data_IF_849015630296
#
_entry.id   IF_849015630296
#
_cell.length_a   1.000
_cell.length_b   1.000
_cell.length_c   1.000
_cell.angle_alpha   90.00
_cell.angle_beta   90.00
_cell.angle_gamma   90.00
#
_symmetry.space_group_name_H-M   'P 1'
#
loop_
_entity.id
_entity.type
_entity.pdbx_description
1 polymer ?
#
# COMPACT_ATOMS: atom_id res chain seq x y z
N UNK A 1 -29.79 5.91 31.29
CA UNK A 1 -28.33 4.69 30.90
C UNK A 1 -28.11 4.43 29.54
N UNK A 2 -26.47 5.19 29.43
CA UNK A 2 -25.61 5.30 28.15
C UNK A 2 -25.66 3.50 27.38
N UNK A 3 -25.77 3.18 26.35
CA UNK A 3 -25.38 2.53 25.65
C UNK A 3 -24.24 1.84 25.59
N UNK A 4 -23.24 1.69 26.24
CA UNK A 4 -22.05 1.74 25.91
C UNK A 4 -21.53 0.89 24.18
N UNK A 5 -20.81 1.89 23.75
CA UNK A 5 -20.96 1.96 22.46
C UNK A 5 -19.64 0.39 22.75
N UNK A 6 -20.48 -0.41 21.98
CA UNK A 6 -20.13 -2.42 21.72
C UNK A 6 -18.45 -2.17 20.49
N UNK A 7 -17.41 -2.42 21.25
CA UNK A 7 -16.49 -2.49 20.52
C UNK A 7 -16.27 -3.11 19.14
N UNK A 8 -16.84 -4.51 19.10
CA UNK A 8 -17.22 -5.39 18.44
C UNK A 8 -17.84 -4.61 17.04
N UNK A 9 -19.01 -4.68 17.53
CA UNK A 9 -19.63 -3.88 16.73
C UNK A 9 -19.05 -2.30 15.54
N UNK A 10 -18.49 -1.79 16.23
CA UNK A 10 -17.73 -0.43 15.79
C UNK A 10 -16.63 -1.76 14.55
N UNK A 11 -15.75 -2.55 15.37
CA UNK A 11 -14.90 -3.17 14.75
C UNK A 11 -15.54 -3.77 13.31
N UNK A 12 -17.22 -4.27 13.62
CA UNK A 12 -17.26 -5.07 12.53
C UNK A 12 -17.37 -4.45 11.35
N UNK A 13 -18.02 -2.81 11.88
CA UNK A 13 -18.40 -1.51 10.97
C UNK A 13 -17.27 -1.24 9.81
N UNK A 14 -15.89 -0.90 10.81
CA UNK A 14 -15.01 -0.62 10.45
C UNK A 14 -14.51 -1.38 9.15
N UNK A 15 -14.59 -3.03 9.46
CA UNK A 15 -13.96 -3.87 8.73
C UNK A 15 -14.62 -3.93 7.24
N UNK A 16 -16.37 -4.08 7.28
CA UNK A 16 -17.28 -3.47 6.27
C UNK A 16 -17.09 -2.52 5.52
N UNK A 17 -16.61 -1.42 6.09
CA UNK A 17 -16.32 -0.02 5.81
C UNK A 17 -15.00 0.15 4.56
N UNK A 18 -13.88 -0.53 5.42
CA UNK A 18 -12.37 -0.66 4.65
C UNK A 18 -12.39 -1.65 3.25
N UNK A 19 -13.12 -3.00 3.76
CA UNK A 19 -13.56 -3.60 2.01
C UNK A 19 -14.11 -2.94 1.01
N UNK A 20 -15.18 -2.38 1.12
CA UNK A 20 -15.98 -1.24 -0.07
C UNK A 20 -14.83 -0.12 -0.29
N UNK A 21 -14.11 0.18 0.67
CA UNK A 21 -13.29 1.31 0.37
C UNK A 21 -11.89 1.06 -0.77
N UNK A 22 -11.43 -0.10 -0.42
CA UNK A 22 -10.33 -1.11 -0.93
C UNK A 22 -10.94 -0.89 -3.01
N UNK A 23 -12.45 -1.76 -2.67
CA UNK A 23 -12.50 -1.32 -4.24
C UNK A 23 -13.50 -0.58 -4.56
N UNK A 24 -13.93 0.63 -3.89
CA UNK A 24 -14.43 1.36 -4.69
C UNK A 24 -13.64 2.70 -4.87
N UNK A 25 -12.87 3.07 -3.38
CA UNK A 25 -12.14 4.05 -3.38
C UNK A 25 -12.75 4.68 -2.07
N UNK A 26 -12.48 5.89 -1.91
CA UNK A 26 -12.75 6.87 -0.21
C UNK A 26 -14.26 7.22 -1.19
N UNK A 27 -15.58 7.24 -0.22
CA UNK A 27 -16.66 7.84 -1.14
C UNK A 27 -16.99 9.78 -0.10
N UNK A 28 -17.53 10.43 -1.17
CA UNK A 28 -17.49 11.32 -0.62
C UNK A 28 -19.24 11.76 -0.12
N UNK A 29 -19.81 10.43 0.87
CA UNK A 29 -20.59 10.67 1.33
C UNK A 29 -20.92 9.16 1.62
N UNK A 30 -21.35 9.29 3.35
CA UNK A 30 -21.42 7.96 4.35
C UNK A 30 -22.72 6.62 3.33
N UNK A 31 -23.06 7.46 2.59
CA UNK A 31 -24.46 6.65 2.14
C UNK A 31 -24.03 4.71 1.39
N UNK A 32 -23.22 5.05 0.99
CA UNK A 32 -22.46 3.87 0.35
C UNK A 32 -21.65 2.95 1.38
N UNK A 33 -20.94 3.49 2.21
CA UNK A 33 -20.41 2.62 3.54
C UNK A 33 -21.41 2.15 4.50
N UNK A 34 -22.47 3.48 4.90
CA UNK A 34 -23.41 2.38 5.32
C UNK A 34 -24.34 1.08 4.56
N UNK A 35 -24.37 1.45 3.55
CA UNK A 35 -25.40 0.69 3.01
C UNK A 35 -24.43 -1.35 2.75
N UNK A 36 -22.67 -1.10 2.75
CA UNK A 36 -21.69 -2.18 2.65
C UNK A 36 -21.54 -2.39 3.97
N UNK A 37 -21.85 -1.37 5.18
CA UNK A 37 -21.57 -2.35 6.49
C UNK A 37 -23.09 -2.78 7.37
N UNK A 38 -24.32 -2.62 6.61
CA UNK A 38 -25.90 -3.25 6.63
C UNK A 38 -25.96 -2.27 7.73
N UNK A 39 -25.65 -1.14 7.66
CA UNK A 39 -26.29 -0.48 8.54
C UNK A 39 -26.99 1.06 7.85
N UNK A 40 -27.44 2.56 8.93
CA UNK A 40 -27.15 3.35 8.98
C UNK A 40 -26.40 4.48 8.78
N UNK A 41 -26.13 5.49 7.62
CA UNK A 41 -25.08 6.80 7.73
C UNK A 41 -25.04 7.39 9.47
N UNK A 42 -26.31 7.19 10.39
CA UNK A 42 -26.34 7.99 11.68
C UNK A 42 -25.99 6.90 12.51
N UNK A 43 -25.81 5.59 12.20
CA UNK A 43 -25.62 4.34 12.94
C UNK A 43 -24.07 4.85 13.19
N UNK A 44 -23.37 4.86 11.80
CA UNK A 44 -21.80 4.95 11.65
C UNK A 44 -21.55 6.58 12.20
N UNK A 45 -22.20 7.98 12.12
CA UNK A 45 -21.71 8.45 13.08
C UNK A 45 -21.86 8.25 14.54
N UNK A 46 -22.82 7.29 15.04
CA UNK A 46 -22.79 7.21 16.36
C UNK A 46 -21.69 6.53 16.90
N UNK A 47 -20.90 5.84 16.10
CA UNK A 47 -19.80 4.22 16.42
C UNK A 47 -18.44 5.63 16.18
N UNK A 48 -18.43 6.60 15.11
CA UNK A 48 -17.22 6.91 14.60
C UNK A 48 -17.16 8.45 14.69
N UNK A 49 -18.47 9.52 15.05
CA UNK A 49 -18.40 10.77 15.63
C UNK A 49 -18.58 11.52 14.12
N UNK A 50 -17.64 11.54 13.36
CA UNK A 50 -18.06 12.22 12.16
C UNK A 50 -17.20 11.41 10.85
N UNK A 51 -17.83 11.87 10.10
CA UNK A 51 -17.55 11.53 8.35
C UNK A 51 -15.42 10.79 8.39
N UNK A 52 -14.80 12.18 8.65
CA UNK A 52 -13.65 12.11 8.43
C UNK A 52 -13.02 11.20 9.28
N UNK A 53 -13.67 11.01 11.25
CA UNK A 53 -13.14 10.51 11.57
C UNK A 53 -13.17 8.81 11.14
N UNK A 54 -14.60 8.55 10.33
CA UNK A 54 -14.56 7.19 10.12
C UNK A 54 -13.71 6.64 8.27
N UNK A 55 -13.62 7.99 7.95
CA UNK A 55 -12.63 7.69 6.38
C UNK A 55 -11.11 7.83 7.32
N UNK A 56 -10.60 8.39 8.44
CA UNK A 56 -9.42 7.94 8.77
C UNK A 56 -9.04 6.97 9.20
N UNK A 57 -10.33 6.25 10.16
CA UNK A 57 -10.20 4.66 10.86
C UNK A 57 -9.83 3.26 9.32
N UNK A 58 -10.60 4.14 8.55
CA UNK A 58 -10.54 3.08 7.12
C UNK A 58 -9.32 2.95 6.75
N UNK A 59 -8.89 4.23 6.42
CA UNK A 59 -7.41 4.56 5.94
C UNK A 59 -6.59 3.45 6.40
N UNK A 60 -6.69 3.89 7.90
CA UNK A 60 -5.49 3.46 8.98
C UNK A 60 -5.69 1.70 8.81
N UNK A 61 -6.92 1.28 8.91
CA UNK A 61 -6.85 -0.05 8.81
C UNK A 61 -6.26 -0.59 7.81
N UNK A 62 -7.22 0.02 6.49
CA UNK A 62 -6.60 -0.33 4.84
C UNK A 62 -5.04 -0.41 5.20
N UNK A 63 -4.32 0.31 5.38
CA UNK A 63 -2.64 0.87 5.52
C UNK A 63 -2.14 -0.70 6.61
N UNK A 64 -2.66 -0.65 7.61
CA UNK A 64 -2.64 -1.79 8.69
C UNK A 64 -2.14 -3.28 7.90
N UNK A 65 -3.24 -3.57 7.14
CA UNK A 65 -3.64 -4.91 6.58
C UNK A 65 -2.42 -4.50 5.41
N UNK A 66 -2.82 -3.36 4.52
CA UNK A 66 -1.42 -3.55 3.53
C UNK A 66 0.31 -3.84 3.99
N UNK A 67 0.33 -3.42 5.03
CA UNK A 67 1.50 -3.75 5.90
C UNK A 67 2.04 -5.16 6.41
N UNK A 68 0.98 -5.10 6.65
CA UNK A 68 0.97 -6.54 7.84
C UNK A 68 1.25 -7.62 5.99
N UNK A 69 0.65 -7.45 5.24
CA UNK A 69 0.64 -8.48 3.98
C UNK A 69 1.59 -8.14 3.21
N UNK A 70 2.44 -7.12 3.27
CA UNK A 70 3.42 -6.63 1.75
C UNK A 70 4.73 -6.00 2.53
N UNK A 71 4.42 -5.66 3.90
CA UNK A 71 5.51 -4.81 5.07
C UNK A 71 7.04 -5.87 5.07
N UNK A 72 7.03 -7.00 4.96
CA UNK A 72 7.82 -7.98 4.82
C UNK A 72 7.98 -8.27 3.69
N UNK A 73 7.74 -8.33 2.39
CA UNK A 73 8.18 -8.86 1.18
C UNK A 73 9.29 -7.91 0.60
N UNK A 74 9.79 -7.02 1.15
CA UNK A 74 10.65 -5.90 0.35
C UNK A 74 11.68 -6.56 1.50
N UNK A 75 11.80 -6.64 2.80
CA UNK A 75 13.01 -7.72 3.72
C UNK A 75 13.58 -8.53 3.07
N UNK A 76 14.93 -8.22 3.23
CA UNK A 76 16.02 -9.72 2.97
C UNK A 76 15.48 -11.06 3.61
N UNK A 77 15.46 -12.06 2.60
CA UNK A 77 15.81 -13.55 3.56
C UNK A 77 17.03 -13.97 3.53
N UNK A 78 17.34 -14.47 5.04
CA UNK A 78 18.41 -14.96 4.98
C UNK A 78 19.07 -16.31 4.15
N UNK A 79 18.40 -16.91 3.40
CA UNK A 79 18.11 -18.01 1.99
C UNK A 79 18.16 -17.91 0.97
N UNK A 80 17.96 -16.35 0.34
CA UNK A 80 17.11 -15.88 -0.88
C UNK A 80 18.06 -14.88 -1.24
N UNK A 81 18.47 -14.91 -2.59
CA UNK A 81 19.32 -13.45 -3.01
C UNK A 81 18.28 -12.75 -3.42
N UNK A 82 18.87 -11.00 -2.84
CA UNK A 82 17.67 -10.35 -2.62
C UNK A 82 17.07 -10.06 -3.84
N UNK A 83 17.43 -10.18 -4.91
CA UNK A 83 17.24 -9.47 -6.33
C UNK A 83 15.96 -10.46 -6.66
N UNK A 84 15.90 -11.59 -5.52
CA UNK A 84 14.68 -12.61 -5.97
C UNK A 84 13.72 -12.59 -5.27
N UNK A 85 13.82 -12.06 -3.95
CA UNK A 85 13.38 -11.21 -2.89
C UNK A 85 12.25 -10.23 -3.71
N UNK A 86 13.01 -9.22 -4.16
CA UNK A 86 12.39 -7.91 -5.12
C UNK A 86 11.30 -9.32 -6.34
N UNK A 87 12.06 -9.95 -6.65
CA UNK A 87 10.51 -10.49 -7.75
C UNK A 87 9.34 -11.06 -7.23
N UNK A 88 9.66 -11.53 -6.32
CA UNK A 88 8.51 -12.36 -5.31
C UNK A 88 7.72 -11.17 -4.69
N UNK A 89 8.33 -10.17 -4.36
CA UNK A 89 7.77 -8.90 -4.03
C UNK A 89 6.52 -8.08 -5.14
N UNK A 90 7.46 -8.04 -6.03
CA UNK A 90 6.20 -7.43 -7.14
C UNK A 90 5.29 -8.25 -7.43
N UNK A 91 5.80 -9.77 -7.73
CA UNK A 91 4.81 -10.60 -7.88
C UNK A 91 3.40 -10.56 -6.89
N UNK A 92 3.40 -10.25 -5.94
CA UNK A 92 2.94 -9.99 -4.66
C UNK A 92 2.37 -9.13 -4.83
N UNK A 93 2.52 -7.47 -5.06
CA UNK A 93 1.87 -6.73 -5.19
C UNK A 93 1.22 -6.20 -6.01
N UNK A 94 1.18 -6.81 -7.52
CA UNK A 94 0.72 -6.79 -8.89
C UNK A 94 -0.47 -7.82 -8.96
N UNK A 95 -0.43 -8.82 -8.13
CA UNK A 95 -1.92 -9.71 -7.45
C UNK A 95 -3.36 -8.83 -7.47
N UNK A 96 -4.29 -9.45 -7.68
CA UNK A 96 -5.84 -8.77 -7.89
C UNK A 96 -5.81 -7.79 -6.11
N UNK A 97 -5.55 -8.72 -5.70
CA UNK A 97 -5.71 -8.05 -3.99
C UNK A 97 -4.62 -7.14 -3.69
N UNK A 98 -3.52 -7.10 -4.19
CA UNK A 98 -2.22 -6.66 -4.04
C UNK A 98 -2.46 -4.77 -4.69
N UNK A 99 -3.07 -4.97 -6.19
CA UNK A 99 -3.58 -3.67 -6.50
C UNK A 99 -4.53 -3.11 -5.90
N UNK A 100 -5.67 -3.67 -5.06
CA UNK A 100 -6.71 -3.03 -4.47
C UNK A 100 -6.13 -1.97 -3.66
N UNK A 101 -5.00 -1.90 -2.98
CA UNK A 101 -4.14 -1.24 -1.77
C UNK A 101 -3.59 -0.01 -2.93
N UNK A 102 -2.77 -0.50 -4.04
CA UNK A 102 -2.65 0.54 -4.70
C UNK A 102 -3.10 1.45 -5.24
N UNK A 103 -3.91 1.00 -6.08
CA UNK A 103 -4.86 2.10 -6.40
C UNK A 103 -5.95 2.80 -5.13
N UNK A 104 -6.02 2.31 -3.85
CA UNK A 104 -6.69 3.08 -3.14
C UNK A 104 -5.65 3.92 -2.64
N UNK A 105 -4.54 3.52 -2.47
CA UNK A 105 -3.19 4.51 -1.76
C UNK A 105 -3.02 5.95 -3.14
N UNK A 106 -2.99 5.29 -4.37
CA UNK A 106 -2.74 6.14 -5.14
C UNK A 106 -3.61 7.05 -5.80
N UNK A 107 -4.49 6.79 -5.61
CA UNK A 107 -5.56 7.62 -5.80
C UNK A 107 -6.10 8.90 -4.40
N UNK A 108 -5.33 8.45 -2.87
CA UNK A 108 -5.28 9.53 -2.36
C UNK A 108 -5.00 10.88 -2.77
N UNK A 109 -5.96 11.58 -3.23
CA UNK A 109 -5.58 13.02 -3.05
C UNK A 109 -5.13 14.26 -1.99
N UNK A 110 -4.32 15.22 -3.13
CA UNK A 110 -3.74 15.78 -2.04
C UNK A 110 -4.27 16.83 -0.54
N UNK A 111 -5.51 16.79 -1.51
CA UNK A 111 -6.67 17.86 -0.14
C UNK A 111 -7.05 16.98 0.75
N UNK A 112 -7.51 15.58 0.23
CA UNK A 112 -7.87 14.60 0.88
C UNK A 112 -6.85 13.73 1.69
N UNK A 113 -5.63 13.81 1.89
CA UNK A 113 -4.66 13.44 2.21
C UNK A 113 -4.06 14.60 3.24
N UNK A 114 -3.81 15.44 3.53
CA UNK A 114 -3.78 17.01 4.26
C UNK A 114 -5.30 17.02 5.10
N UNK A 115 -6.10 16.72 5.05
CA UNK A 115 -7.35 16.49 6.11
C UNK A 115 -7.75 15.19 6.82
N UNK A 116 -7.14 13.75 6.13
CA UNK A 116 -7.86 12.96 6.51
C UNK A 116 -6.37 12.03 7.09
N UNK A 117 -5.05 12.18 6.61
CA UNK A 117 -3.62 11.92 7.03
C UNK A 117 -2.58 12.53 6.39
N UNK A 118 -2.66 13.75 7.53
CA UNK A 118 -1.31 14.48 7.02
C UNK A 118 0.01 13.77 7.19
N UNK A 119 0.45 14.01 6.00
CA UNK A 119 1.97 13.50 6.00
C UNK A 119 1.88 12.25 5.47
N UNK A 120 1.07 11.17 5.07
CA UNK A 120 1.08 9.74 4.33
C UNK A 120 1.76 9.71 3.46
N UNK A 121 2.11 10.77 2.58
CA UNK A 121 3.34 10.12 1.41
C UNK A 121 4.46 10.42 2.13
N UNK A 122 5.15 10.64 2.95
CA UNK A 122 6.16 10.96 3.92
C UNK A 122 6.07 9.43 4.46
N UNK A 123 5.48 9.13 5.28
CA UNK A 123 5.44 7.71 5.89
C UNK A 123 5.36 6.80 4.83
N UNK A 124 4.66 6.84 4.07
CA UNK A 124 4.65 5.99 3.23
C UNK A 124 5.70 5.50 2.47
N UNK A 125 6.38 6.84 2.13
CA UNK A 125 7.75 6.57 1.26
C UNK A 125 8.83 6.13 2.34
N UNK A 126 8.98 6.21 3.16
CA UNK A 126 9.60 5.70 5.00
C UNK A 126 9.43 4.19 5.21
N UNK A 127 8.18 3.81 5.05
CA UNK A 127 7.99 2.59 5.28
C UNK A 127 8.33 1.56 4.13
N UNK A 128 8.62 2.10 2.83
CA UNK A 128 9.12 0.97 1.74
C UNK A 128 10.23 1.38 1.56
N UNK A 129 11.27 2.71 1.72
CA UNK A 129 12.41 2.73 1.69
C UNK A 129 13.50 1.75 2.45
N UNK A 130 13.12 1.81 3.87
CA UNK A 130 14.07 1.43 4.79
C UNK A 130 14.10 -0.51 4.47
N UNK A 131 13.36 -1.26 4.10
CA UNK A 131 13.47 -2.49 3.74
C UNK A 131 14.48 -2.61 2.39
N UNK A 132 14.06 -1.70 1.42
CA UNK A 132 15.18 -1.82 0.42
C UNK A 132 16.10 -1.22 0.49
N UNK A 133 16.74 -0.12 1.27
CA UNK A 133 17.96 0.41 1.56
C UNK A 133 18.40 -1.05 2.75
N UNK A 134 17.84 -1.68 3.57
CA UNK A 134 18.31 -2.95 4.32
C UNK A 134 18.70 -4.06 2.94
N UNK A 135 17.95 -4.72 2.30
CA UNK A 135 18.09 -5.28 1.54
C UNK A 135 19.12 -5.22 0.46
N UNK A 136 19.03 -3.93 -0.21
CA UNK A 136 20.22 -3.77 -1.40
C UNK A 136 21.51 -3.58 -0.37
N UNK A 137 21.71 -2.93 0.88
CA UNK A 137 22.77 -3.53 2.08
C UNK A 137 23.48 -4.06 1.93
N UNK A 138 22.89 -5.53 1.89
CA UNK A 138 23.39 -6.74 1.83
C UNK A 138 23.92 -7.04 0.69
N UNK A 139 24.00 -6.33 -0.32
CA UNK A 139 24.95 -6.45 -1.92
C UNK A 139 25.53 -5.15 -1.62
N UNK A 140 25.65 -4.47 -0.68
CA UNK A 140 26.59 -3.57 -0.34
C UNK A 140 26.13 -1.79 -1.24
N UNK A 141 24.99 -2.09 -1.59
CA UNK A 141 24.43 -1.22 -2.71
C UNK A 141 23.18 -0.32 -2.08
N UNK A 142 23.25 -0.16 -1.08
CA UNK A 142 21.77 1.21 -0.03
C UNK A 142 21.47 2.06 -0.73
N UNK A 143 22.44 2.66 -1.35
CA UNK A 143 22.45 3.74 -2.40
C UNK A 143 21.40 4.12 -3.71
N UNK A 144 21.31 2.63 -3.82
CA UNK A 144 20.51 2.02 -4.93
C UNK A 144 18.69 2.19 -4.64
N UNK A 145 18.39 2.55 -3.84
CA UNK A 145 17.16 1.91 -2.51
C UNK A 145 16.00 3.07 -3.33
N UNK A 146 16.70 3.80 -3.54
CA UNK A 146 15.90 5.56 -4.08
C UNK A 146 15.32 5.31 -5.81
N UNK A 147 16.08 4.39 -6.04
CA UNK A 147 16.11 3.98 -7.62
C UNK A 147 15.09 3.19 -8.37
N UNK A 148 15.10 1.79 -7.33
CA UNK A 148 14.31 0.61 -7.52
C UNK A 148 13.07 0.81 -6.03
N UNK A 149 12.81 1.81 -5.77
CA UNK A 149 11.37 2.38 -5.39
C UNK A 149 10.96 2.80 -6.73
N UNK A 150 11.67 4.56 -6.99
CA UNK A 150 11.05 4.83 -8.01
C UNK A 150 10.73 4.47 -9.29
N UNK A 151 11.18 3.37 -9.67
CA UNK A 151 10.95 1.60 -10.74
C UNK A 151 9.84 1.37 -10.41
N UNK A 152 9.93 0.77 -9.51
CA UNK A 152 8.74 0.02 -8.65
C UNK A 152 7.25 0.93 -8.87
N UNK A 153 7.65 2.02 -8.17
CA UNK A 153 6.19 3.11 -8.26
C UNK A 153 5.81 3.53 -9.85
N UNK A 154 6.67 3.64 -10.69
CA UNK A 154 6.16 4.21 -12.10
C UNK A 154 6.15 3.05 -12.51
N UNK A 155 6.13 1.54 -12.40
CA UNK A 155 5.98 0.57 -13.32
C UNK A 155 3.93 0.54 -12.81
N UNK A 156 4.20 0.29 -11.43
CA UNK A 156 2.76 0.45 -10.65
C UNK A 156 1.99 1.44 -11.41
N UNK A 157 2.09 2.85 -11.45
CA UNK A 157 1.28 3.47 -12.39
C UNK A 157 0.96 3.48 -13.48
N UNK A 158 1.98 2.81 -14.17
CA UNK A 158 1.86 1.92 -15.85
C UNK A 158 1.43 1.24 -15.70
N UNK A 159 1.03 0.05 -15.13
CA UNK A 159 -0.16 -0.71 -14.70
C UNK A 159 -1.14 -0.08 -14.35
N UNK A 160 -1.64 0.54 -13.79
CA UNK A 160 -2.75 1.31 -13.15
C UNK A 160 -3.94 1.94 -14.41
N UNK A 161 -2.57 2.50 -15.37
CA UNK A 161 -3.34 3.48 -16.26
C UNK A 161 -3.54 2.74 -17.76
N UNK A 162 -2.61 1.15 -18.06
CA UNK A 162 -2.59 0.57 -19.05
C UNK A 162 -3.42 -0.70 -18.64
N UNK A 163 -3.30 -1.50 -17.90
CA UNK A 163 -3.51 -2.68 -17.63
C UNK A 163 -2.76 -3.66 -18.41
N UNK A 164 -1.56 -3.34 -19.01
CA UNK A 164 -0.96 -3.82 -19.96
C UNK A 164 -0.07 -4.55 -18.72
N UNK A 165 -0.49 -6.12 -18.07
CA UNK A 165 -0.03 -6.58 -17.12
C UNK A 165 1.48 -7.24 -17.68
N UNK A 166 1.36 -7.66 -18.86
CA UNK A 166 2.98 -8.48 -19.50
C UNK A 166 3.85 -7.87 -19.82
N UNK A 167 3.65 -6.66 -20.14
CA UNK A 167 4.65 -5.38 -20.70
C UNK A 167 5.09 -4.86 -19.52
N UNK A 168 4.51 -4.72 -18.42
CA UNK A 168 4.83 -3.80 -17.36
C UNK A 168 5.69 -5.49 -16.54
N UNK A 169 5.55 -6.35 -16.26
CA UNK A 169 6.10 -7.52 -15.74
C UNK A 169 7.33 -7.31 -16.32
N UNK A 170 6.97 -7.74 -17.93
CA UNK A 170 8.40 -7.62 -18.76
C UNK A 170 9.50 -7.00 -18.20
N UNK A 171 9.12 -5.49 -18.39
CA UNK A 171 10.03 -3.92 -18.23
C UNK A 171 10.10 -4.36 -16.58
N UNK A 172 9.77 -4.62 -15.61
CA UNK A 172 10.49 -5.08 -14.41
C UNK A 172 11.55 -6.13 -14.36
N UNK A 173 11.16 -7.41 -15.04
CA UNK A 173 12.36 -8.10 -14.68
C UNK A 173 13.01 -7.50 -16.10
N UNK A 174 13.71 -6.95 -16.98
CA UNK A 174 14.52 -6.32 -17.41
C UNK A 174 15.10 -5.05 -16.66
N UNK A 175 14.57 -4.78 -15.63
CA UNK A 175 15.17 -3.40 -15.12
C UNK A 175 16.07 -4.51 -13.58
N UNK A 176 15.40 -5.56 -13.10
CA UNK A 176 16.20 -6.29 -12.50
C UNK A 176 17.14 -7.11 -13.25
N UNK A 177 17.21 -7.42 -14.12
CA UNK A 177 18.32 -8.00 -15.31
C UNK A 177 19.36 -6.72 -15.13
N UNK A 178 19.00 -5.62 -15.75
CA UNK A 178 20.02 -4.03 -15.56
C UNK A 178 20.71 -3.98 -14.06
N UNK A 179 19.76 -4.34 -13.24
CA UNK A 179 20.71 -4.40 -11.72
C UNK A 179 21.19 -5.41 -11.29
N UNK A 180 21.32 -6.18 -12.20
CA UNK A 180 21.88 -7.49 -11.59
C UNK A 180 23.26 -7.82 -12.35
N UNK A 181 23.29 -6.88 -13.55
CA UNK A 181 24.61 -6.75 -14.20
C UNK A 181 25.20 -5.32 -13.53
N UNK A 182 24.71 -4.26 -13.23
CA UNK A 182 25.01 -3.33 -12.13
C UNK A 182 26.19 -3.75 -10.98
N UNK A 183 25.46 -4.26 -10.26
CA UNK A 183 25.93 -4.99 -9.13
C UNK A 183 26.92 -6.31 -9.20
N UNK A 184 27.46 -6.99 -10.35
CA UNK A 184 28.37 -7.83 -10.99
C UNK A 184 29.67 -7.36 -11.07
N UNK A 185 29.37 -5.78 -11.61
CA UNK A 185 30.43 -4.76 -12.26
C UNK A 185 31.18 -4.55 -10.65
N UNK A 186 32.37 -4.50 -10.49
CA UNK A 186 33.25 -4.51 -9.83
C UNK A 186 33.45 -2.87 -9.18
N UNK A 187 33.18 -1.96 -8.24
CA UNK A 187 33.37 -0.91 -7.93
C UNK A 187 34.88 -0.43 -8.39
N UNK A 188 35.24 0.27 -9.35
CA UNK A 188 36.68 0.55 -9.09
C UNK A 188 36.84 2.30 -7.97
N UNK A 189 37.15 1.62 -7.16
CA UNK A 189 37.62 3.03 -6.58
C UNK A 189 38.38 4.30 -6.50
#
# INVERSE_FOLDING_TARGET
MGRHKQPEIRERLLEACTDYALQHGLPDRLRPLAAAAGTSPRMLLYHFATKDDLLRAVLRRARARQRQRFGDLLRPRPTEPYLETLIHAWSGMTTPTGRLYLEMFGRLREDAEQQLWPGFRLEATTDWLAPLEEGLGTLGRSELATVVLAVIRGLIMDLEATADTPRVDQAFHDFISALRTTLAIPTTA
#
